data_IF_915552879930
#
_entry.id   IF_915552879930
#
_cell.length_a   1.000
_cell.length_b   1.000
_cell.length_c   1.000
_cell.angle_alpha   90.00
_cell.angle_beta   90.00
_cell.angle_gamma   90.00
#
_symmetry.space_group_name_H-M   'P 1'
#
loop_
_entity.id
_entity.type
_entity.pdbx_description
1 polymer ?
#
# COMPACT_ATOMS: atom_id res chain seq x y z
N UNK A 1 -2.47 -14.10 16.73
CA UNK A 1 -1.48 -14.43 18.06
C UNK A 1 -2.28 -13.71 19.36
N UNK A 2 -2.98 -14.06 20.33
CA UNK A 2 -3.03 -13.99 21.33
C UNK A 2 -1.65 -14.18 22.14
N UNK A 3 -0.84 -13.51 23.28
CA UNK A 3 0.36 -13.38 23.80
C UNK A 3 0.03 -13.58 25.03
N UNK A 4 0.18 -14.71 25.53
CA UNK A 4 0.51 -14.57 27.13
C UNK A 4 0.17 -13.57 28.04
N UNK A 5 -0.59 -13.08 28.92
CA UNK A 5 -0.75 -11.98 29.89
C UNK A 5 0.40 -11.56 30.66
N UNK A 6 2.10 -11.76 30.06
CA UNK A 6 3.20 -11.84 31.04
C UNK A 6 4.36 -11.67 29.59
N UNK A 7 3.80 -11.87 28.42
CA UNK A 7 4.08 -11.41 26.83
C UNK A 7 3.65 -10.19 25.98
N UNK A 8 4.23 -9.32 25.23
CA UNK A 8 3.78 -8.32 24.76
C UNK A 8 4.46 -8.48 23.28
N UNK A 9 3.72 -8.22 22.20
CA UNK A 9 3.74 -8.06 20.78
C UNK A 9 2.77 -6.34 20.23
N UNK A 10 3.88 -6.06 19.94
CA UNK A 10 3.36 -4.55 19.62
C UNK A 10 4.16 -4.25 18.05
N UNK A 11 3.60 -3.59 17.43
CA UNK A 11 3.85 -3.25 16.06
C UNK A 11 3.62 -1.97 15.59
N UNK A 12 4.40 -1.43 14.29
CA UNK A 12 4.48 -0.40 14.00
C UNK A 12 4.56 -0.27 12.47
N UNK A 13 3.33 0.22 11.74
CA UNK A 13 3.58 0.46 10.02
C UNK A 13 4.27 1.62 9.59
N UNK A 14 5.24 1.72 9.10
CA UNK A 14 5.41 2.76 8.78
C UNK A 14 5.12 3.06 7.04
N UNK A 15 4.64 4.55 6.89
CA UNK A 15 4.17 4.88 5.51
C UNK A 15 4.35 6.09 5.45
N UNK A 16 4.92 5.67 3.66
CA UNK A 16 5.77 7.06 3.39
C UNK A 16 4.60 8.45 3.26
N UNK A 17 3.62 7.78 2.64
CA UNK A 17 2.53 9.28 3.11
C UNK A 17 1.76 9.85 4.12
N UNK A 18 2.20 9.13 5.26
CA UNK A 18 1.89 9.85 6.54
C UNK A 18 3.01 10.44 7.48
N UNK A 19 3.03 11.75 7.55
CA UNK A 19 4.71 12.06 8.38
C UNK A 19 4.67 11.76 9.90
N UNK A 20 3.38 11.46 10.46
CA UNK A 20 3.28 10.74 11.45
C UNK A 20 3.93 9.47 11.68
N UNK A 21 4.66 8.68 10.49
CA UNK A 21 4.37 7.20 10.33
C UNK A 21 5.90 7.26 9.61
N UNK A 22 7.10 8.09 10.11
CA UNK A 22 8.17 8.05 9.40
C UNK A 22 9.82 8.11 10.40
N UNK A 23 9.20 8.33 11.52
CA UNK A 23 10.15 9.01 12.12
C UNK A 23 10.32 7.88 13.24
N UNK A 24 11.94 7.41 13.66
CA UNK A 24 12.31 7.26 14.91
C UNK A 24 11.69 7.68 15.81
N UNK A 25 11.55 8.87 16.33
CA UNK A 25 10.38 9.40 17.43
C UNK A 25 8.86 9.00 17.99
N UNK A 26 8.21 8.64 16.32
CA UNK A 26 7.01 8.08 16.53
C UNK A 26 6.73 6.95 16.60
N UNK A 27 7.93 5.91 15.64
CA UNK A 27 8.01 4.61 16.04
C UNK A 27 8.26 4.19 17.59
N UNK A 28 8.99 4.99 18.18
CA UNK A 28 9.53 4.12 19.33
C UNK A 28 8.26 5.10 20.81
N UNK A 29 6.97 6.08 19.90
CA UNK A 29 6.54 6.67 21.34
C UNK A 29 5.15 5.33 20.65
N UNK A 30 5.02 5.17 19.52
CA UNK A 30 3.76 4.40 19.44
C UNK A 30 4.10 2.68 20.19
N UNK A 31 5.19 2.37 19.81
CA UNK A 31 5.58 1.21 20.34
C UNK A 31 5.82 1.30 22.31
N UNK A 32 5.96 2.25 23.19
CA UNK A 32 5.58 2.59 24.41
C UNK A 32 3.99 2.21 24.22
N UNK A 33 3.37 3.62 23.85
CA UNK A 33 1.82 3.41 24.27
C UNK A 33 1.30 1.86 23.97
N UNK A 34 1.24 1.33 23.30
CA UNK A 34 0.91 -0.22 22.96
C UNK A 34 1.77 -0.93 24.37
N UNK A 35 2.75 -0.83 24.48
CA UNK A 35 3.26 -1.48 25.38
C UNK A 35 2.40 -0.98 27.38
N UNK A 36 2.20 0.55 27.12
CA UNK A 36 1.54 0.88 28.23
C UNK A 36 0.05 0.13 28.40
N UNK A 37 -0.40 0.42 27.42
CA UNK A 37 -1.86 -0.64 27.35
C UNK A 37 -1.91 -2.05 27.03
N UNK A 38 -0.67 -3.11 27.03
CA UNK A 38 -0.88 -4.03 27.48
C UNK A 38 -1.09 -4.63 28.47
N UNK A 39 -0.32 -3.60 29.58
CA UNK A 39 -0.05 -4.00 30.87
C UNK A 39 -0.37 -3.12 32.39
N UNK A 40 -1.56 -1.90 31.83
CA UNK A 40 -1.26 -1.13 32.66
C UNK A 40 -1.26 -0.81 34.06
N UNK A 41 -1.61 -1.86 34.75
CA UNK A 41 -1.81 -2.21 36.22
C UNK A 41 -0.90 -2.44 37.02
N UNK A 42 0.56 -2.68 36.38
CA UNK A 42 1.51 -3.46 37.27
C UNK A 42 2.69 -2.96 37.02
N UNK A 43 2.65 -2.05 36.73
CA UNK A 43 4.55 -1.08 36.52
C UNK A 43 4.80 -0.39 37.63
N UNK A 44 5.76 -1.10 38.41
CA UNK A 44 6.52 -0.72 39.50
C UNK A 44 6.79 1.18 39.57
N UNK A 45 7.61 1.41 38.24
CA UNK A 45 8.18 2.81 37.78
C UNK A 45 7.24 3.34 37.45
N UNK A 46 6.24 3.07 36.76
CA UNK A 46 5.35 3.72 36.11
C UNK A 46 5.24 5.61 36.62
N UNK A 47 4.98 5.78 38.00
CA UNK A 47 5.11 6.80 38.58
C UNK A 47 6.17 7.64 38.17
N UNK A 48 7.53 7.29 38.37
CA UNK A 48 8.73 7.44 38.17
C UNK A 48 8.88 8.15 36.16
N UNK A 49 8.45 7.06 35.46
CA UNK A 49 8.57 7.71 34.16
C UNK A 49 7.32 8.56 34.04
N UNK A 50 6.32 8.77 34.49
CA UNK A 50 5.33 9.52 34.18
C UNK A 50 5.83 11.25 34.87
N UNK A 51 6.18 10.88 35.83
CA UNK A 51 7.19 12.25 36.42
C UNK A 51 7.56 12.86 35.48
N UNK A 52 8.86 12.39 35.41
CA UNK A 52 9.83 12.82 34.52
C UNK A 52 9.14 13.11 33.22
N UNK A 53 8.21 12.57 32.93
CA UNK A 53 7.57 13.18 31.10
C UNK A 53 7.09 14.24 31.40
N UNK A 54 5.86 14.35 32.58
CA UNK A 54 5.33 15.47 32.74
C UNK A 54 5.96 16.52 33.54
N UNK A 55 7.35 16.07 34.19
CA UNK A 55 8.47 17.65 34.58
C UNK A 55 8.95 18.35 33.25
N UNK A 56 8.98 17.58 32.40
CA UNK A 56 9.41 18.05 30.47
C UNK A 56 8.72 18.99 29.88
N UNK A 57 7.31 18.80 29.87
CA UNK A 57 6.31 19.24 29.20
C UNK A 57 6.03 19.06 28.11
N UNK A 58 4.63 19.49 27.94
CA UNK A 58 4.41 19.05 26.49
C UNK A 58 5.22 19.38 25.11
N UNK A 59 5.95 20.52 25.54
CA UNK A 59 6.86 20.91 24.34
C UNK A 59 8.11 20.25 23.75
N UNK A 60 8.66 19.16 24.94
CA UNK A 60 9.23 18.62 25.14
C UNK A 60 9.66 17.75 23.40
N UNK A 61 10.65 17.91 22.98
CA UNK A 61 11.34 17.10 21.96
C UNK A 61 12.37 16.27 23.00
N UNK A 62 11.53 14.92 22.80
CA UNK A 62 12.67 13.95 23.47
C UNK A 62 13.56 13.43 22.24
N UNK A 63 14.89 13.00 22.43
CA UNK A 63 15.67 12.44 21.67
C UNK A 63 15.45 11.20 21.90
N UNK A 64 15.82 10.44 20.80
CA UNK A 64 15.56 8.50 20.37
C UNK A 64 16.49 7.86 21.95
N UNK A 65 17.78 8.46 22.19
CA UNK A 65 18.40 7.73 22.77
C UNK A 65 17.36 8.03 24.45
N UNK A 66 16.71 9.16 24.67
CA UNK A 66 15.85 9.72 25.57
C UNK A 66 14.82 8.09 25.87
N UNK A 67 14.06 8.13 24.76
CA UNK A 67 13.11 7.53 24.85
C UNK A 67 13.24 5.70 25.11
N UNK A 68 14.84 5.69 24.78
CA UNK A 68 15.33 4.56 25.21
C UNK A 68 15.07 3.87 26.07
N UNK A 69 15.85 4.55 26.81
CA UNK A 69 15.79 4.39 28.44
C UNK A 69 14.41 4.02 29.13
N UNK A 70 13.51 5.01 28.44
CA UNK A 70 11.39 4.74 29.13
C UNK A 70 11.03 3.21 28.25
N UNK A 71 11.94 2.48 26.97
CA UNK A 71 11.28 1.75 26.46
C UNK A 71 11.98 0.16 26.85
N UNK A 72 13.25 0.59 27.20
CA UNK A 72 14.20 -0.71 28.23
C UNK A 72 13.12 -0.56 29.09
N UNK A 73 13.01 -0.25 30.04
CA UNK A 73 12.35 0.20 31.72
C UNK A 73 10.49 -0.26 30.88
N UNK A 74 9.98 -0.51 29.94
CA UNK A 74 9.08 -0.88 29.72
C UNK A 74 9.22 -2.26 29.21
N UNK A 75 10.23 -2.89 28.69
CA UNK A 75 10.15 -3.99 28.01
C UNK A 75 10.62 -5.18 29.53
N UNK A 76 11.25 -4.43 30.50
CA UNK A 76 10.93 -5.49 31.97
C UNK A 76 10.56 -5.98 32.61
N UNK A 77 8.95 -5.54 32.46
CA UNK A 77 8.09 -6.02 32.69
C UNK A 77 7.20 -6.87 32.35
N UNK A 78 7.72 -7.35 31.17
CA UNK A 78 7.18 -8.46 30.17
C UNK A 78 7.99 -9.31 30.10
N UNK A 79 7.90 -11.09 30.32
CA UNK A 79 9.04 -12.21 30.12
C UNK A 79 9.26 -12.02 29.06
N UNK A 80 8.93 -11.39 28.00
CA UNK A 80 9.07 -11.29 26.22
C UNK A 80 8.43 -10.27 25.81
N UNK A 81 9.06 -9.31 25.19
CA UNK A 81 8.18 -8.49 24.24
C UNK A 81 8.63 -8.48 22.53
N UNK A 82 7.69 -8.88 21.86
CA UNK A 82 8.40 -8.99 20.57
C UNK A 82 7.79 -7.51 19.24
N UNK A 83 8.58 -7.17 18.38
CA UNK A 83 8.48 -5.70 18.24
C UNK A 83 8.70 -5.95 16.67
N UNK A 84 7.15 -5.47 15.82
CA UNK A 84 7.32 -6.02 14.66
C UNK A 84 7.58 -4.41 14.19
N UNK A 85 8.34 -4.01 12.94
CA UNK A 85 8.04 -2.60 12.03
C UNK A 85 7.74 -3.19 10.67
N UNK A 86 6.86 -3.02 10.09
CA UNK A 86 6.56 -2.96 8.95
C UNK A 86 7.09 -1.74 7.65
N UNK A 87 7.20 -1.72 6.45
CA UNK A 87 7.89 -0.47 5.74
C UNK A 87 8.68 0.03 5.61
N UNK A 88 9.52 -0.29 6.21
CA UNK A 88 11.32 0.28 6.79
C UNK A 88 11.83 0.95 5.81
N UNK A 89 11.59 0.95 4.53
CA UNK A 89 11.91 1.48 3.73
C UNK A 89 10.84 3.05 3.03
N UNK A 90 9.70 2.90 4.15
CA UNK A 90 9.00 3.61 3.59
C UNK A 90 9.31 4.91 4.67
N UNK A 91 10.23 4.78 5.70
CA UNK A 91 10.96 5.59 6.99
C UNK A 91 11.99 7.18 6.55
N UNK A 92 11.77 8.06 7.43
CA UNK A 92 12.75 8.54 7.00
C UNK A 92 14.63 7.93 7.11
N UNK A 93 15.76 8.82 6.41
CA UNK A 93 16.90 7.96 6.30
C UNK A 93 17.63 7.90 7.80
N UNK A 94 17.22 9.15 9.38
CA UNK A 94 17.58 8.88 10.53
C UNK A 94 17.15 7.60 10.94
N UNK A 95 16.18 6.86 10.86
CA UNK A 95 15.84 5.85 10.92
C UNK A 95 16.76 4.74 11.13
N UNK A 96 17.50 4.77 10.20
CA UNK A 96 18.76 3.61 9.51
C UNK A 96 19.95 3.81 10.19
N UNK A 97 20.15 5.45 11.03
CA UNK A 97 21.02 5.69 10.94
C UNK A 97 21.42 5.24 12.47
N UNK A 98 23.02 5.59 13.04
CA UNK A 98 23.21 5.03 14.51
C UNK A 98 22.70 5.78 15.43
N UNK A 99 22.20 7.01 15.29
CA UNK A 99 20.99 7.39 16.23
C UNK A 99 19.44 7.16 16.13
N UNK A 100 19.01 6.87 15.32
CA UNK A 100 17.98 6.18 14.90
C UNK A 100 17.63 5.21 15.79
N UNK A 101 15.99 4.59 15.25
CA UNK A 101 15.80 4.01 16.65
C UNK A 101 16.02 2.26 16.19
N UNK A 102 16.78 1.84 14.91
CA UNK A 102 17.28 1.12 14.55
C UNK A 102 18.40 0.26 14.93
N UNK A 103 19.12 1.51 15.57
CA UNK A 103 20.10 1.33 15.85
C UNK A 103 20.28 1.24 17.96
N UNK A 104 19.07 1.80 18.25
CA UNK A 104 18.31 1.45 19.28
C UNK A 104 18.03 -0.12 20.05
N UNK A 105 16.88 -0.57 18.91
CA UNK A 105 16.39 -1.99 19.12
C UNK A 105 17.46 -2.98 19.13
N UNK A 106 19.09 -2.77 18.21
CA UNK A 106 19.79 -3.40 17.91
C UNK A 106 20.05 -3.70 19.57
N UNK A 107 20.40 -2.55 20.03
CA UNK A 107 21.20 -2.50 21.22
C UNK A 107 20.44 -3.27 22.83
N UNK A 108 18.62 -3.39 22.24
CA UNK A 108 17.90 -3.88 23.28
C UNK A 108 17.94 -5.48 23.07
N UNK A 109 18.05 -5.73 21.85
CA UNK A 109 18.19 -7.01 21.80
C UNK A 109 19.47 -7.83 21.99
N UNK A 110 20.98 -7.06 22.10
CA UNK A 110 21.98 -7.63 22.37
C UNK A 110 21.99 -7.29 23.83
N UNK A 111 21.14 -6.68 24.22
CA UNK A 111 21.08 -6.60 25.94
C UNK A 111 21.30 -7.93 26.78
N UNK A 112 22.02 -8.18 27.84
CA UNK A 112 22.18 -9.00 29.08
C UNK A 112 20.68 -9.56 29.32
N UNK A 113 19.68 -8.75 28.93
CA UNK A 113 18.53 -9.71 29.71
C UNK A 113 17.77 -9.42 28.34
N UNK A 114 17.90 -10.51 27.51
CA UNK A 114 17.41 -10.86 26.35
C UNK A 114 16.05 -11.24 26.13
N UNK A 115 15.16 -10.32 26.17
CA UNK A 115 13.74 -10.73 26.50
C UNK A 115 13.18 -9.91 25.37
N UNK A 116 13.73 -8.88 24.43
CA UNK A 116 13.26 -8.85 23.00
C UNK A 116 13.62 -9.46 21.72
N UNK A 117 12.59 -9.46 20.93
CA UNK A 117 12.60 -10.04 19.78
C UNK A 117 11.79 -9.13 18.53
N UNK A 118 12.50 -8.97 16.99
CA UNK A 118 12.25 -7.91 16.19
C UNK A 118 12.09 -9.10 15.04
N UNK A 119 10.93 -8.51 14.51
CA UNK A 119 10.79 -8.43 13.23
C UNK A 119 10.64 -7.19 12.26
N UNK A 120 11.50 -6.96 11.10
CA UNK A 120 11.27 -5.76 10.45
C UNK A 120 10.88 -6.32 9.07
N UNK A 121 10.12 -5.67 8.27
CA UNK A 121 9.39 -5.83 7.14
C UNK A 121 9.71 -4.67 6.11
N UNK A 122 9.96 -4.72 5.00
CA UNK A 122 10.45 -3.56 4.25
C UNK A 122 10.80 -3.77 3.10
N UNK A 123 11.40 -3.14 1.90
CA UNK A 123 11.78 -4.02 0.35
C UNK A 123 13.38 -3.72 0.81
N UNK A 124 14.17 -4.45 -0.02
CA UNK A 124 15.41 -4.92 -0.07
C UNK A 124 16.05 -3.43 -0.93
N UNK A 125 15.71 -2.29 -0.20
CA UNK A 125 16.68 -1.00 -1.06
C UNK A 125 18.24 -0.97 -0.50
N UNK A 126 18.87 -0.65 -1.33
CA UNK A 126 20.45 -0.91 -0.74
C UNK A 126 20.70 0.19 0.30
N UNK A 127 19.91 0.71 1.11
CA UNK A 127 20.23 1.58 2.62
C UNK A 127 20.04 0.77 3.22
N UNK A 128 18.49 0.23 3.35
CA UNK A 128 18.23 -1.06 4.23
C UNK A 128 18.98 -2.29 4.70
N UNK A 129 19.20 -2.78 3.65
CA UNK A 129 20.47 -3.72 3.23
C UNK A 129 21.46 -3.38 3.98
N UNK A 130 22.03 -2.32 3.68
CA UNK A 130 23.55 -1.64 4.38
C UNK A 130 23.53 -1.91 5.61
N UNK A 131 22.65 -1.39 6.53
CA UNK A 131 22.34 -1.03 7.97
C UNK A 131 21.92 -2.29 8.53
N UNK A 132 21.28 -3.39 7.76
CA UNK A 132 20.76 -5.03 8.09
C UNK A 132 21.80 -6.13 7.71
N UNK A 133 22.61 -5.37 7.39
CA UNK A 133 23.81 -6.29 6.53
C UNK A 133 24.21 -7.73 7.71
N UNK A 134 24.08 -7.39 8.56
CA UNK A 134 24.55 -8.03 10.30
C UNK A 134 23.55 -9.06 10.88
N UNK A 135 22.25 -8.84 10.14
CA UNK A 135 21.13 -9.68 10.65
C UNK A 135 20.61 -10.52 9.87
N UNK A 136 19.81 -11.33 10.54
CA UNK A 136 19.27 -12.47 9.61
C UNK A 136 18.13 -11.86 8.26
N UNK A 137 18.14 -12.38 7.48
CA UNK A 137 17.62 -11.55 6.25
C UNK A 137 16.94 -12.82 5.72
N UNK A 138 15.70 -12.79 5.27
CA UNK A 138 14.32 -13.90 4.99
C UNK A 138 13.80 -12.86 3.63
N UNK A 139 14.32 -13.17 2.58
CA UNK A 139 13.45 -13.05 1.16
C UNK A 139 12.21 -13.79 1.35
N UNK A 140 11.10 -12.66 1.03
CA UNK A 140 9.78 -12.88 0.80
C UNK A 140 9.54 -12.35 -0.93
N UNK A 141 8.96 -13.54 -1.78
CA UNK A 141 8.51 -12.98 -3.02
C UNK A 141 9.82 -14.11 -4.30
N UNK A 142 11.08 -14.17 -3.71
CA UNK A 142 12.18 -14.78 -4.80
C UNK A 142 11.43 -16.09 -5.40
N UNK A 143 12.43 -16.06 -6.26
CA UNK A 143 11.75 -16.92 -7.65
C UNK A 143 11.84 -18.46 -6.46
N UNK A 144 12.13 -18.64 -5.34
CA UNK A 144 12.24 -20.06 -4.99
C UNK A 144 11.05 -20.47 -3.85
N UNK A 145 10.14 -19.30 -3.32
CA UNK A 145 9.84 -19.05 -2.06
C UNK A 145 8.04 -19.08 -2.69
N UNK A 146 7.98 -18.42 -3.85
CA UNK A 146 6.61 -18.45 -3.89
C UNK A 146 5.94 -18.49 -5.44
N UNK A 147 7.24 -19.84 -6.24
CA UNK A 147 6.47 -20.35 -6.84
C UNK A 147 5.21 -21.15 -7.09
N UNK A 148 5.09 -21.96 -6.00
CA UNK A 148 4.17 -22.85 -5.73
C UNK A 148 2.57 -22.03 -5.53
N UNK A 149 2.66 -21.42 -4.36
CA UNK A 149 1.89 -20.09 -3.87
C UNK A 149 1.12 -19.59 -5.22
N UNK A 150 1.99 -19.13 -6.57
CA UNK A 150 1.72 -18.28 -7.77
C UNK A 150 1.13 -19.40 -8.86
N UNK A 151 1.88 -20.57 -8.85
CA UNK A 151 1.07 -22.08 -9.49
C UNK A 151 -0.81 -22.18 -8.90
N UNK A 152 -1.01 -22.22 -7.32
CA UNK A 152 -2.30 -22.49 -7.07
C UNK A 152 -2.88 -20.74 -7.06
N UNK A 153 -2.43 -19.82 -7.47
CA UNK A 153 -3.25 -18.54 -7.20
C UNK A 153 -3.57 -18.31 -8.85
N UNK A 154 -2.18 -18.73 -10.04
CA UNK A 154 -2.56 -18.93 -11.54
C UNK A 154 -4.20 -19.90 -11.69
N UNK A 155 -3.77 -20.96 -11.02
CA UNK A 155 -4.72 -22.12 -11.40
C UNK A 155 -5.90 -21.26 -11.25
N UNK A 156 -6.42 -21.01 -9.71
CA UNK A 156 -7.88 -19.98 -9.75
C UNK A 156 -7.97 -18.67 -10.46
N UNK A 157 -6.91 -18.09 -11.15
CA UNK A 157 -7.42 -17.05 -11.62
C UNK A 157 -7.22 -17.87 -13.58
N UNK A 158 -6.72 -18.64 -13.51
CA UNK A 158 -7.24 -19.51 -14.97
C UNK A 158 -8.98 -20.50 -14.50
N UNK A 159 -9.37 -20.74 -13.82
CA UNK A 159 -10.59 -21.16 -13.63
C UNK A 159 -11.79 -19.83 -13.57
N UNK A 160 -11.57 -18.24 -12.93
CA UNK A 160 -11.85 -17.48 -12.68
C UNK A 160 -12.14 -16.56 -14.82
N UNK A 161 -10.80 -16.58 -15.35
CA UNK A 161 -10.91 -16.26 -16.99
C UNK A 161 -11.86 -17.55 -17.21
N UNK A 162 -12.06 -18.72 -17.43
CA UNK A 162 -12.54 -19.50 -18.29
C UNK A 162 -14.10 -19.29 -17.83
N UNK A 163 -14.58 -19.35 -16.78
CA UNK A 163 -15.96 -18.42 -16.47
C UNK A 163 -16.74 -17.46 -16.50
N UNK A 164 -15.37 -17.13 -17.61
CA UNK A 164 -15.90 -15.10 -18.09
C UNK A 164 -15.82 -15.94 -19.69
N UNK A 165 -14.61 -16.57 -20.22
CA UNK A 165 -14.03 -16.61 -21.22
C UNK A 165 -14.85 -18.68 -21.84
N UNK A 166 -15.90 -18.81 -22.00
CA UNK A 166 -15.80 -20.50 -22.48
C UNK A 166 -15.10 -20.97 -23.10
N UNK A 167 -14.82 -20.75 -24.04
CA UNK A 167 -14.11 -21.33 -25.14
C UNK A 167 -12.83 -21.68 -25.25
N UNK A 168 -12.08 -20.93 -23.87
CA UNK A 168 -10.83 -21.07 -23.19
C UNK A 168 -10.70 -22.48 -22.33
N UNK A 169 -12.16 -22.95 -21.98
CA UNK A 169 -12.01 -24.02 -20.88
C UNK A 169 -11.52 -25.64 -21.37
N UNK A 170 -11.25 -25.41 -22.34
CA UNK A 170 -9.91 -26.66 -22.92
C UNK A 170 -8.49 -26.72 -23.25
N UNK A 171 -8.17 -25.31 -22.69
CA UNK A 171 -6.61 -24.64 -22.77
C UNK A 171 -5.98 -24.52 -21.67
N UNK A 172 -7.01 -25.12 -20.41
CA UNK A 172 -6.47 -24.82 -18.66
C UNK A 172 -4.93 -24.59 -18.45
N UNK A 173 -4.07 -25.76 -18.74
CA UNK A 173 -3.04 -26.47 -18.65
C UNK A 173 -2.27 -24.97 -19.83
N UNK A 174 -2.09 -24.99 -20.43
CA UNK A 174 -1.27 -23.76 -21.30
C UNK A 174 -1.68 -22.61 -21.16
N UNK A 175 -2.67 -22.17 -20.28
CA UNK A 175 -2.78 -20.40 -20.04
C UNK A 175 -2.68 -20.77 -18.32
N UNK A 176 -2.38 -21.77 -17.63
CA UNK A 176 -1.57 -21.53 -16.36
C UNK A 176 -0.14 -21.28 -16.56
N UNK A 177 0.54 -22.11 -17.60
CA UNK A 177 1.79 -21.74 -18.01
C UNK A 177 2.08 -20.32 -18.83
N UNK A 178 1.22 -19.82 -19.18
CA UNK A 178 0.99 -18.71 -20.56
C UNK A 178 1.11 -17.74 -19.29
N UNK A 179 0.29 -17.79 -17.83
CA UNK A 179 -0.28 -16.72 -17.18
C UNK A 179 0.90 -16.60 -16.03
N UNK A 180 1.68 -17.75 -15.84
CA UNK A 180 2.75 -17.88 -14.56
C UNK A 180 3.89 -17.17 -15.70
N UNK A 181 4.35 -17.51 -16.82
CA UNK A 181 5.41 -17.10 -17.53
C UNK A 181 5.37 -15.65 -17.47
N UNK A 182 3.89 -15.05 -18.02
CA UNK A 182 3.94 -13.13 -18.23
C UNK A 182 4.29 -13.01 -16.15
N UNK A 183 3.52 -13.48 -15.80
CA UNK A 183 3.31 -12.40 -14.36
C UNK A 183 4.36 -12.88 -13.54
N UNK A 184 5.37 -13.81 -13.92
CA UNK A 184 6.59 -14.33 -13.03
C UNK A 184 6.30 -14.72 -11.50
N UNK A 185 6.88 -13.52 -10.46
CA UNK A 185 6.10 -13.57 -8.95
C UNK A 185 5.50 -12.64 -8.55
N UNK A 186 4.57 -11.92 -9.82
CA UNK A 186 3.94 -11.05 -9.39
C UNK A 186 2.35 -11.25 -9.27
N UNK A 187 1.77 -11.41 -8.14
CA UNK A 187 0.06 -11.76 -8.23
C UNK A 187 -0.51 -10.57 -8.81
N UNK A 188 0.15 -9.23 -8.56
CA UNK A 188 -0.81 -8.14 -9.25
C UNK A 188 -1.01 -8.14 -10.42
N UNK A 189 0.20 -8.49 -11.46
CA UNK A 189 0.29 -8.76 -12.87
C UNK A 189 -0.96 -9.49 -13.57
N UNK A 190 -0.59 -10.57 -12.58
CA UNK A 190 -1.72 -11.98 -12.89
C UNK A 190 -3.06 -11.44 -12.70
N UNK A 191 -2.96 -11.01 -11.80
CA UNK A 191 -4.43 -10.13 -11.46
C UNK A 191 -5.10 -9.10 -12.63
N UNK A 192 -4.32 -8.23 -12.90
CA UNK A 192 -4.27 -7.61 -13.93
C UNK A 192 -4.74 -8.03 -15.08
N UNK A 193 -3.80 -9.28 -15.95
CA UNK A 193 -3.97 -10.09 -17.10
C UNK A 193 -5.44 -10.07 -16.91
N UNK A 194 -5.40 -11.02 -16.17
CA UNK A 194 -6.65 -11.89 -16.49
C UNK A 194 -7.91 -10.79 -16.61
N UNK A 195 -8.14 -9.64 -15.89
CA UNK A 195 -8.93 -8.81 -15.58
C UNK A 195 -8.59 -8.01 -17.15
N UNK A 196 -8.16 -8.18 -17.54
CA UNK A 196 -8.14 -6.96 -19.04
C UNK A 196 -8.20 -7.86 -19.94
N UNK A 197 -8.05 -9.24 -19.99
CA UNK A 197 -8.93 -10.14 -20.83
C UNK A 197 -10.27 -10.45 -20.86
N UNK A 198 -10.93 -10.26 -19.46
CA UNK A 198 -12.14 -10.65 -19.22
C UNK A 198 -13.09 -9.39 -19.64
N UNK A 199 -12.46 -7.85 -19.36
CA UNK A 199 -12.82 -6.62 -20.12
C UNK A 199 -13.14 -7.14 -21.52
N UNK A 200 -12.08 -7.90 -21.70
CA UNK A 200 -12.31 -8.12 -23.39
C UNK A 200 -12.74 -8.71 -23.91
N UNK A 201 -13.31 -9.76 -23.25
CA UNK A 201 -14.03 -11.28 -23.58
C UNK A 201 -15.00 -11.11 -24.72
N UNK A 202 -15.67 -9.87 -25.42
CA UNK A 202 -16.77 -9.87 -26.32
C UNK A 202 -15.48 -9.32 -27.93
N UNK A 203 -14.60 -9.68 -27.59
CA UNK A 203 -13.48 -9.32 -28.59
C UNK A 203 -13.49 -10.58 -29.69
N UNK A 204 -12.89 -10.52 -31.05
CA UNK A 204 -12.42 -12.03 -31.61
C UNK A 204 -11.47 -12.99 -30.89
N UNK A 205 -11.77 -13.84 -31.26
CA UNK A 205 -11.00 -14.82 -30.32
C UNK A 205 -9.26 -14.69 -30.86
N UNK A 206 -8.85 -14.74 -31.69
CA UNK A 206 -7.18 -13.91 -32.18
C UNK A 206 -7.07 -12.84 -31.78
N UNK A 207 -7.88 -12.12 -31.05
CA UNK A 207 -7.19 -10.82 -30.45
C UNK A 207 -7.00 -10.78 -28.70
N UNK A 208 -7.62 -12.29 -27.91
CA UNK A 208 -7.63 -12.75 -27.05
C UNK A 208 -6.14 -13.28 -27.03
N UNK A 209 -6.57 -14.40 -27.65
CA UNK A 209 -4.92 -14.87 -27.82
C UNK A 209 -3.72 -14.33 -28.48
N UNK A 210 -3.57 -13.35 -28.85
CA UNK A 210 -2.94 -12.03 -29.33
C UNK A 210 -2.61 -11.51 -28.00
N UNK A 211 -3.29 -11.21 -27.02
CA UNK A 211 -3.07 -10.50 -25.79
C UNK A 211 -2.55 -11.31 -24.51
N UNK A 212 -2.37 -12.80 -24.76
CA UNK A 212 -2.07 -14.13 -24.00
C UNK A 212 -0.97 -14.01 -24.47
N UNK A 213 -0.58 -13.93 -25.45
CA UNK A 213 1.20 -14.45 -26.66
C UNK A 213 1.93 -13.32 -26.37
N UNK A 214 1.55 -12.22 -26.39
CA UNK A 214 2.17 -10.95 -25.90
C UNK A 214 1.66 -10.09 -25.02
N UNK A 215 1.57 -10.52 -23.61
CA UNK A 215 1.09 -9.77 -22.77
C UNK A 215 2.24 -8.80 -22.14
N UNK A 216 1.92 -7.61 -21.84
CA UNK A 216 2.64 -6.66 -21.48
C UNK A 216 4.07 -6.86 -20.82
N UNK A 217 5.09 -5.91 -20.84
CA UNK A 217 6.17 -6.34 -20.88
C UNK A 217 6.39 -6.23 -19.36
N UNK A 218 5.53 -5.12 -18.44
CA UNK A 218 5.73 -4.76 -17.17
C UNK A 218 4.31 -3.76 -17.00
N UNK A 219 4.34 -3.50 -15.12
CA UNK A 219 3.12 -3.19 -14.87
C UNK A 219 2.46 -1.79 -15.45
N UNK A 220 3.76 -0.86 -15.64
CA UNK A 220 3.40 0.70 -16.68
C UNK A 220 2.67 0.07 -17.72
N UNK A 221 3.20 -0.81 -18.69
CA UNK A 221 2.31 -1.22 -19.87
C UNK A 221 1.18 -2.07 -19.80
N UNK A 222 1.07 -2.45 -18.62
CA UNK A 222 -0.61 -3.17 -17.76
C UNK A 222 -1.51 -1.71 -17.84
N UNK A 223 -1.13 -1.24 -16.72
CA UNK A 223 -1.38 -0.09 -16.06
C UNK A 223 -2.55 0.79 -17.17
N UNK A 224 -1.26 1.12 -18.27
CA UNK A 224 -1.78 2.14 -19.17
C UNK A 224 -3.12 0.98 -20.13
N UNK A 225 -2.74 -0.19 -20.94
CA UNK A 225 -3.49 -0.63 -21.40
C UNK A 225 -5.05 -0.90 -20.81
N UNK A 226 -5.12 -1.14 -19.67
CA UNK A 226 -6.11 -1.30 -18.58
C UNK A 226 -7.09 0.18 -18.55
N UNK A 227 -6.93 1.29 -18.64
CA UNK A 227 -6.99 2.36 -18.38
C UNK A 227 -7.52 2.69 -19.90
N UNK A 228 -6.83 2.30 -20.44
CA UNK A 228 -7.17 2.56 -21.92
C UNK A 228 -8.25 1.77 -22.82
N UNK A 229 -8.24 0.29 -22.23
CA UNK A 229 -9.57 -0.21 -22.05
C UNK A 229 -11.09 -0.11 -21.70
N UNK A 230 -10.49 0.47 -20.36
CA UNK A 230 -11.42 0.98 -19.37
C UNK A 230 -12.55 1.92 -20.25
N UNK A 231 -11.55 2.86 -21.13
CA UNK A 231 -11.39 4.32 -21.47
C UNK A 231 -12.34 3.88 -23.03
N UNK A 232 -12.20 2.50 -23.74
CA UNK A 232 -12.64 2.55 -24.84
C UNK A 232 -14.23 1.74 -24.54
N UNK A 233 -14.66 1.48 -23.70
CA UNK A 233 -15.20 0.64 -23.40
C UNK A 233 -16.55 1.37 -22.69
N UNK A 234 -16.25 2.33 -22.19
CA UNK A 234 -16.77 3.11 -21.23
C UNK A 234 -17.14 4.30 -22.36
N UNK A 235 -18.32 4.79 -23.19
CA UNK A 235 -18.66 6.05 -24.11
C UNK A 235 -19.18 6.94 -23.69
N UNK A 236 -19.03 7.24 -22.15
CA UNK A 236 -19.64 8.25 -21.34
C UNK A 236 -18.76 9.26 -21.13
N UNK A 237 -18.34 10.36 -21.52
CA UNK A 237 -17.65 11.67 -20.94
C UNK A 237 -17.16 11.82 -19.20
N UNK A 238 -18.80 11.85 -18.89
CA UNK A 238 -18.73 11.83 -17.43
C UNK A 238 -18.33 10.79 -16.73
N UNK A 239 -18.17 9.53 -16.85
CA UNK A 239 -17.37 8.32 -16.53
C UNK A 239 -15.99 8.63 -16.43
N UNK A 240 -15.94 9.09 -17.75
CA UNK A 240 -13.92 9.45 -17.35
C UNK A 240 -13.86 9.82 -16.63
N UNK A 241 -14.31 11.51 -16.89
CA UNK A 241 -14.16 13.05 -16.00
C UNK A 241 -14.17 12.44 -14.37
N UNK A 242 -15.17 11.47 -14.00
CA UNK A 242 -15.49 11.41 -12.60
C UNK A 242 -13.68 10.06 -12.22
N UNK A 243 -13.62 9.15 -13.12
CA UNK A 243 -12.84 8.33 -13.23
C UNK A 243 -11.10 8.95 -13.03
N UNK A 244 -11.08 9.86 -13.50
CA UNK A 244 -10.14 11.23 -13.55
C UNK A 244 -9.65 11.93 -12.07
N UNK A 245 -10.97 12.53 -11.82
CA UNK A 245 -11.20 12.88 -10.44
C UNK A 245 -10.72 12.07 -9.19
N UNK A 246 -11.51 11.23 -9.13
CA UNK A 246 -11.27 9.93 -8.40
C UNK A 246 -9.70 9.91 -8.45
N UNK A 247 -9.01 9.38 -9.48
CA UNK A 247 -7.80 9.45 -9.22
C UNK A 247 -6.73 10.40 -8.71
N UNK A 248 -7.38 11.98 -9.09
CA UNK A 248 -6.50 12.82 -8.64
C UNK A 248 -6.85 13.00 -6.81
N UNK A 249 -7.86 12.96 -6.50
CA UNK A 249 -8.16 12.50 -5.13
C UNK A 249 -7.54 11.36 -4.26
N UNK A 250 -7.63 9.81 -4.91
CA UNK A 250 -7.09 8.88 -4.00
C UNK A 250 -5.13 9.03 -4.30
N UNK A 251 -4.85 9.63 -5.75
CA UNK A 251 -3.53 10.20 -5.79
C UNK A 251 -2.52 10.90 -4.52
N UNK A 252 -3.58 12.08 -4.27
CA UNK A 252 -3.00 13.14 -3.61
C UNK A 252 -3.40 13.29 -2.17
N UNK A 253 -4.32 12.33 -1.99
CA UNK A 253 -4.51 11.78 0.03
C UNK A 253 -3.65 11.29 0.60
N UNK A 254 -3.11 11.81 1.94
CA UNK A 254 -2.65 10.96 2.63
C UNK A 254 -3.16 9.55 3.14
N UNK A 255 -4.19 8.91 2.38
CA UNK A 255 -4.33 7.58 2.59
C UNK A 255 -5.85 7.17 1.85
N UNK A 256 -6.39 6.23 2.43
CA UNK A 256 -8.26 6.04 1.94
C UNK A 256 -8.74 7.41 2.40
N UNK A 257 -9.49 7.40 0.88
CA UNK A 257 -10.88 7.90 1.03
C UNK A 257 -12.02 7.88 1.61
N UNK A 258 -13.04 8.04 2.53
CA UNK A 258 -14.30 7.89 2.46
C UNK A 258 -15.44 8.00 1.29
N UNK A 259 -15.94 6.79 0.37
CA UNK A 259 -16.85 6.99 -0.47
C UNK A 259 -18.03 8.29 -0.43
N UNK A 260 -18.37 8.55 0.76
CA UNK A 260 -19.29 9.61 1.47
C UNK A 260 -18.54 10.86 0.64
N UNK A 261 -17.24 11.14 1.35
CA UNK A 261 -15.86 12.39 0.61
C UNK A 261 -16.37 12.55 -0.86
N UNK A 262 -16.57 11.28 -1.03
CA UNK A 262 -15.92 10.88 -3.04
C UNK A 262 -16.67 11.38 -3.62
N UNK A 263 -18.22 11.37 -3.41
CA UNK A 263 -19.15 11.57 -3.54
C UNK A 263 -19.42 13.02 -3.54
N UNK A 264 -18.96 13.89 -2.67
CA UNK A 264 -19.33 15.22 -2.35
C UNK A 264 -18.35 15.79 -3.26
N UNK A 265 -17.27 15.60 -3.18
CA UNK A 265 -16.54 16.02 -3.96
C UNK A 265 -16.23 16.16 -5.59
N UNK A 266 -17.31 15.05 -6.27
CA UNK A 266 -17.70 14.70 -7.46
C UNK A 266 -18.90 15.70 -7.75
N UNK A 267 -19.71 15.79 -6.70
CA UNK A 267 -20.42 16.83 -6.87
C UNK A 267 -20.42 18.37 -6.67
N UNK A 268 -19.07 18.65 -6.90
CA UNK A 268 -18.90 20.05 -6.32
C UNK A 268 -18.57 20.82 -8.16
N UNK A 269 -18.98 21.51 -8.21
CA UNK A 269 -18.88 21.84 -10.02
C UNK A 269 -17.41 22.83 -9.94
N UNK A 270 -15.98 22.85 -10.80
CA UNK A 270 -14.86 23.09 -11.02
C UNK A 270 -14.98 24.57 -11.52
N UNK A 271 -16.55 25.00 -12.33
CA UNK A 271 -16.76 25.55 -12.59
C UNK A 271 -17.06 27.87 -11.43
N UNK A 272 -18.03 26.85 -10.50
CA UNK A 272 -18.01 28.12 -9.59
C UNK A 272 -17.87 27.53 -7.92
N UNK A 273 -17.01 26.51 -7.38
CA UNK A 273 -16.77 25.64 -6.53
C UNK A 273 -17.77 25.75 -5.51
N UNK A 274 -19.06 25.17 -6.05
CA UNK A 274 -20.29 24.96 -5.48
C UNK A 274 -20.72 23.37 -5.32
N UNK A 275 -21.10 22.58 -4.40
CA UNK A 275 -21.24 21.94 -4.82
C UNK A 275 -23.18 21.65 -4.78
N UNK A 276 -23.40 20.72 -5.78
CA UNK A 276 -24.74 20.75 -6.84
C UNK A 276 -25.09 19.12 -6.13
N UNK A 277 -26.34 19.48 -5.37
CA UNK A 277 -26.45 17.96 -4.98
C UNK A 277 -27.59 17.78 -6.14
N UNK A 278 -27.62 17.87 -7.04
CA UNK A 278 -28.24 17.29 -8.04
C UNK A 278 -27.21 16.27 -9.00
N UNK A 279 -25.91 16.57 -8.71
CA UNK A 279 -24.63 15.97 -9.29
C UNK A 279 -24.29 14.89 -8.81
N UNK A 280 -25.04 14.85 -7.02
CA UNK A 280 -24.96 13.32 -6.66
C UNK A 280 -24.59 12.12 -7.00
N UNK A 281 -24.22 10.88 -6.84
CA UNK A 281 -24.02 10.01 -7.71
C UNK A 281 -24.81 8.78 -6.72
N UNK A 282 -26.04 8.12 -6.98
CA UNK A 282 -26.87 7.16 -6.33
C UNK A 282 -26.22 6.03 -5.56
N UNK A 283 -25.35 5.61 -6.78
CA UNK A 283 -24.00 4.51 -5.95
C UNK A 283 -23.02 5.30 -6.55
N UNK A 284 -22.08 5.76 -5.59
CA UNK A 284 -21.12 5.66 -6.00
C UNK A 284 -19.80 4.87 -6.14
N UNK A 285 -19.91 3.64 -5.46
CA UNK A 285 -19.02 3.15 -5.62
C UNK A 285 -19.02 2.49 -7.24
N UNK A 286 -20.43 1.99 -7.67
CA UNK A 286 -20.85 1.52 -8.81
C UNK A 286 -20.48 2.33 -9.82
N UNK A 287 -20.30 3.10 -9.92
CA UNK A 287 -19.97 4.52 -11.10
C UNK A 287 -18.03 4.35 -10.83
N UNK A 288 -17.87 4.27 -9.95
CA UNK A 288 -15.88 4.16 -9.55
C UNK A 288 -15.67 2.89 -10.29
N UNK A 289 -16.49 1.66 -9.98
CA UNK A 289 -16.23 0.57 -9.88
C UNK A 289 -16.31 0.39 -11.70
N UNK A 290 -17.22 1.11 -11.73
CA UNK A 290 -17.34 1.36 -13.53
C UNK A 290 -16.24 1.94 -14.58
N UNK A 291 -15.83 3.42 -13.77
CA UNK A 291 -14.93 4.06 -14.78
C UNK A 291 -13.56 3.39 -14.21
N UNK A 292 -12.79 2.80 -13.16
CA UNK A 292 -11.83 2.70 -12.60
C UNK A 292 -11.08 1.10 -12.74
N UNK A 293 -12.10 0.45 -12.05
CA UNK A 293 -12.17 -1.35 -12.09
C UNK A 293 -11.44 -1.42 -10.83
N UNK A 294 -10.78 -2.63 -11.37
CA UNK A 294 -9.63 -3.37 -10.24
C UNK A 294 -8.76 -2.24 -9.55
N UNK A 295 -8.37 -1.41 -10.40
CA UNK A 295 -7.39 -0.29 -10.31
C UNK A 295 -8.20 0.57 -8.45
N UNK A 296 -9.13 0.51 -8.41
CA UNK A 296 -9.72 1.14 -6.63
C UNK A 296 -10.05 -0.37 -5.98
N UNK A 297 -9.57 -0.30 -5.19
CA UNK A 297 -9.53 -0.93 -3.94
C UNK A 297 -10.89 -0.22 -2.30
N UNK A 298 -11.51 -1.31 -2.18
CA UNK A 298 -12.78 -0.62 -1.03
C UNK A 298 -12.48 -1.67 0.17
N UNK A 299 -12.38 -0.50 1.02
CA UNK A 299 -12.24 -1.06 2.51
C UNK A 299 -12.87 -0.46 3.26
N UNK A 300 -13.84 -1.64 4.40
CA UNK A 300 -14.76 -1.47 5.38
C UNK A 300 -13.72 -0.60 6.88
N UNK A 301 -13.67 0.55 6.70
CA UNK A 301 -12.65 1.14 8.24
C UNK A 301 -13.73 1.07 9.51
N UNK A 302 -12.91 0.70 10.38
CA UNK A 302 -13.27 0.56 12.10
C UNK A 302 -14.83 1.48 12.36
N UNK A 303 -15.39 2.52 12.10
CA UNK A 303 -16.70 3.17 12.10
C UNK A 303 -17.40 3.07 11.02
N UNK A 304 -17.42 1.57 10.57
CA UNK A 304 -18.33 0.87 9.26
C UNK A 304 -18.19 1.93 8.08
N UNK A 305 -17.76 3.00 7.96
CA UNK A 305 -17.47 3.97 6.71
C UNK A 305 -16.63 3.36 5.40
N UNK A 306 -17.35 2.90 4.28
CA UNK A 306 -16.53 2.50 3.05
C UNK A 306 -15.40 3.12 2.72
N UNK A 307 -14.26 3.24 2.27
CA UNK A 307 -13.07 3.82 2.16
C UNK A 307 -12.46 3.11 0.25
N UNK A 308 -12.23 4.03 -0.41
CA UNK A 308 -11.34 3.42 -1.61
C UNK A 308 -9.34 4.15 -1.54
N UNK A 309 -9.18 3.18 -1.78
CA UNK A 309 -7.58 3.74 -2.10
C UNK A 309 -7.35 3.12 -3.71
N UNK A 310 -6.29 3.46 -4.28
CA UNK A 310 -5.84 2.62 -5.08
C UNK A 310 -5.44 1.51 -5.06
N UNK A 311 -5.48 0.17 -6.02
CA UNK A 311 -5.14 -1.73 -5.72
C UNK A 311 -3.65 -1.37 -5.60
N UNK A 312 -2.42 -0.59 -5.78
CA UNK A 312 -1.27 -0.63 -4.88
C UNK A 312 -0.54 0.46 -5.43
N UNK A 313 0.29 0.66 -4.73
CA UNK A 313 1.97 1.88 -4.24
C UNK A 313 2.39 1.63 -6.14
N UNK A 314 2.56 1.14 -6.54
CA UNK A 314 2.97 0.92 -8.09
C UNK A 314 2.45 1.48 -9.11
N UNK A 315 1.08 1.52 -8.94
CA UNK A 315 -0.13 2.55 -9.76
C UNK A 315 -0.11 3.95 -9.24
N UNK A 316 0.19 4.54 -7.89
CA UNK A 316 0.38 5.34 -7.99
C UNK A 316 1.41 6.27 -8.21
N UNK A 317 2.96 4.98 -8.52
CA UNK A 317 3.94 5.45 -8.66
C UNK A 317 4.26 5.81 -10.08
N UNK A 318 3.33 5.09 -10.53
CA UNK A 318 3.17 4.72 -12.63
C UNK A 318 2.22 6.21 -12.78
N UNK A 319 1.37 7.03 -11.86
CA UNK A 319 0.59 7.70 -12.37
C UNK A 319 1.42 9.22 -11.66
N UNK A 320 2.12 9.02 -11.08
CA UNK A 320 3.46 10.36 -10.59
C UNK A 320 4.79 10.27 -11.30
N UNK A 321 5.27 9.48 -11.91
CA UNK A 321 6.36 9.07 -12.91
C UNK A 321 6.55 10.22 -13.93
N UNK A 322 7.46 10.66 -13.92
CA UNK A 322 7.55 11.66 -14.64
C UNK A 322 8.84 11.05 -16.14
N UNK A 323 9.78 10.72 -15.70
CA UNK A 323 11.10 10.16 -16.11
C UNK A 323 10.73 8.72 -17.27
N UNK A 324 9.95 7.88 -17.30
CA UNK A 324 9.69 6.67 -18.04
C UNK A 324 9.01 7.53 -19.05
N UNK A 325 9.85 8.47 -19.70
CA UNK A 325 9.47 8.47 -21.57
C UNK A 325 9.79 7.73 -22.03
N UNK A 326 8.69 6.50 -22.58
CA UNK A 326 8.20 6.16 -23.60
C UNK A 326 6.82 7.10 -24.09
N UNK A 327 6.80 8.37 -24.37
CA UNK A 327 5.77 8.83 -24.82
C UNK A 327 5.00 8.68 -25.65
N UNK A 328 6.36 7.79 -26.70
CA UNK A 328 5.64 7.04 -28.02
C UNK A 328 5.03 5.82 -28.00
N UNK A 329 4.17 4.92 -27.15
CA UNK A 329 4.30 4.14 -26.72
C UNK A 329 2.87 4.06 -26.02
N UNK A 330 2.70 5.39 -25.04
CA UNK A 330 1.47 5.12 -24.23
C UNK A 330 0.41 5.68 -24.95
N UNK A 331 -0.80 4.89 -24.67
CA UNK A 331 -2.03 5.27 -25.94
C UNK A 331 -2.72 6.63 -25.32
N UNK A 332 -3.55 7.53 -25.68
CA UNK A 332 -3.70 8.97 -25.90
C UNK A 332 -4.69 8.88 -24.50
N UNK A 333 -5.28 8.00 -23.67
CA UNK A 333 -6.06 8.13 -22.46
C UNK A 333 -5.77 8.17 -21.08
N UNK A 334 -4.65 7.03 -21.19
CA UNK A 334 -3.62 7.06 -19.63
C UNK A 334 -2.67 8.33 -19.99
N UNK A 335 -2.28 9.14 -20.66
CA UNK A 335 -1.14 10.10 -21.16
C UNK A 335 -2.22 10.99 -20.45
N UNK A 336 -3.30 11.75 -21.24
CA UNK A 336 -4.57 12.14 -21.16
C UNK A 336 -4.61 12.69 -19.34
N UNK A 337 -4.39 10.64 -18.25
CA UNK A 337 -4.96 11.17 -17.14
C UNK A 337 -3.45 11.61 -16.06
N UNK A 338 -2.33 11.26 -16.65
CA UNK A 338 -1.11 11.54 -16.31
C UNK A 338 -0.83 12.91 -16.42
N UNK A 339 -1.19 13.65 -17.85
CA UNK A 339 -0.88 14.97 -18.38
C UNK A 339 -2.14 16.00 -16.98
N UNK A 340 -3.27 15.20 -16.80
CA UNK A 340 -3.70 16.46 -16.16
C UNK A 340 -3.85 16.22 -14.65
N UNK A 341 -3.50 14.72 -14.02
CA UNK A 341 -2.48 14.98 -13.03
C UNK A 341 -1.23 16.06 -12.36
N UNK A 342 -0.50 15.87 -14.00
CA UNK A 342 0.44 16.93 -13.61
C UNK A 342 0.27 18.41 -13.57
N UNK A 343 -1.01 18.71 -14.34
CA UNK A 343 -1.42 19.97 -14.35
C UNK A 343 -1.56 20.95 -12.93
N UNK A 344 -2.36 19.89 -12.24
CA UNK A 344 -2.83 20.15 -10.76
C UNK A 344 -1.80 20.65 -9.95
N UNK A 345 -0.59 19.62 -10.04
CA UNK A 345 0.70 19.78 -9.11
C UNK A 345 1.78 21.57 -9.24
N UNK A 346 1.37 21.71 -10.92
CA UNK A 346 1.77 23.41 -10.77
C UNK A 346 0.46 24.23 -9.90
N UNK A 347 -0.43 23.75 -9.96
CA UNK A 347 -1.33 25.39 -9.20
C UNK A 347 -1.14 24.89 -7.89
N UNK A 348 -0.71 23.75 -7.09
CA UNK A 348 -0.79 23.45 -5.57
C UNK A 348 0.83 24.03 -4.99
N UNK A 349 1.25 24.49 -5.75
CA UNK A 349 2.73 25.19 -5.41
C UNK A 349 2.36 26.59 -5.16
N UNK A 350 1.23 27.21 -4.28
CA UNK A 350 1.52 28.13 -3.70
C UNK A 350 1.23 28.74 -2.14
#
# INVERSE_FOLDING_TARGET
>A
MQASPDEAVVYFFCDSKDNSKRTSDTIVRALMVQLLETKSAYWQDYHLLRDDILKRGRSYKFSVRELEKYLTSLTKSFTKTRFIIDGLDECEREVLEDQGVIAMLDRLVNSSDCRTKILLFGRAEKQVQERLSSWPQLEIGGTGTTQDDMRTYVSRKVDELTGHIPYLVGRREALQEQLLRASGAMFLFARLLVQALIENKDLPRNDIESMLNRPPHDLNCMYAQYLDNLARRNNSARVHQIGCQVLQWLVYSDGPISLTLLDATLAISPEDDRMHPDKRLGDVQAVIQRALGILVEYRQALDSSWRASLVHQSFKDYLTDVDHGDLNASPTYSLNIRSMLQSHVAHFHL
#
